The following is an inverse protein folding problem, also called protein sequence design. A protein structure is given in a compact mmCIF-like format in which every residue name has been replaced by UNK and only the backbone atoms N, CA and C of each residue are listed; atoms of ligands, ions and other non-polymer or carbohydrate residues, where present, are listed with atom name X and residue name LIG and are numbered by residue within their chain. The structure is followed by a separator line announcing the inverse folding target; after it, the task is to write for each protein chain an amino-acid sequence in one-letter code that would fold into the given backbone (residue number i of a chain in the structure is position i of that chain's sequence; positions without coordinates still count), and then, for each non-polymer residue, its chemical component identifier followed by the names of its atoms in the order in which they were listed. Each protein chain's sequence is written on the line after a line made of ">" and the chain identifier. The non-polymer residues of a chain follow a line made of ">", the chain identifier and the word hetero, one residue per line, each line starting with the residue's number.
data_IF_552583622174
#
_entry.id   IF_552583622174
#
_cell.length_a   1.000
_cell.length_b   1.000
_cell.length_c   1.000
_cell.angle_alpha   90.00
_cell.angle_beta   90.00
_cell.angle_gamma   90.00
#
_symmetry.space_group_name_H-M   'P 1'
#
loop_
_entity.id
_entity.type
_entity.pdbx_description
1 polymer ?
#
# COMPACT_ATOMS: atom_id res chain seq x y z
N UNK A 1 -0.37 -5.39 10.49
CA UNK A 1 -0.92 -6.01 9.56
C UNK A 1 -2.46 -7.06 9.99
N UNK A 2 -2.42 -7.68 10.84
CA UNK A 2 -3.39 -7.94 11.55
C UNK A 2 -4.38 -7.07 11.87
N UNK A 3 -4.00 -5.56 12.91
CA UNK A 3 -4.74 -4.56 13.18
C UNK A 3 -5.61 -3.92 12.14
N UNK A 4 -5.06 -3.68 10.41
CA UNK A 4 -5.53 -3.04 9.69
C UNK A 4 -6.53 -3.81 9.09
N UNK A 5 -6.34 -5.19 8.74
CA UNK A 5 -7.81 -6.42 8.06
C UNK A 5 -8.30 -6.63 9.10
N UNK A 6 -8.15 -6.38 10.99
CA UNK A 6 -9.62 -6.32 11.65
C UNK A 6 -10.25 -4.86 11.40
N UNK A 7 -9.66 -3.74 11.13
CA UNK A 7 -10.14 -2.67 11.00
C UNK A 7 -11.08 -2.65 9.94
N UNK A 8 -10.44 -3.38 8.58
CA UNK A 8 -11.66 -3.28 7.27
C UNK A 8 -12.43 -4.41 7.41
N UNK A 9 -12.41 -5.43 8.15
CA UNK A 9 -13.54 -6.21 9.04
C UNK A 9 -14.85 -5.31 9.75
N UNK A 10 -14.39 -4.70 10.49
CA UNK A 10 -14.99 -4.01 11.80
C UNK A 10 -16.04 -3.10 10.70
N UNK A 11 -15.29 -2.81 9.58
CA UNK A 11 -16.40 -1.58 8.65
C UNK A 11 -17.04 -2.07 7.54
N UNK A 12 -16.65 -3.64 7.59
CA UNK A 12 -17.58 -4.91 6.15
C UNK A 12 -16.45 -4.16 5.28
N UNK A 13 -15.42 -3.92 5.54
CA UNK A 13 -14.77 -3.42 4.25
C UNK A 13 -13.83 -5.32 3.95
N UNK A 14 -13.42 -5.72 2.23
CA UNK A 14 -12.77 -6.49 2.38
C UNK A 14 -11.36 -6.55 2.50
N UNK A 15 -10.96 -7.84 3.04
CA UNK A 15 -9.24 -7.63 3.89
C UNK A 15 -8.73 -8.94 2.20
N UNK A 16 -7.39 -8.44 2.67
CA UNK A 16 -6.82 -9.65 1.41
C UNK A 16 -5.28 -9.85 1.88
N UNK A 17 -4.77 -10.75 2.11
CA UNK A 17 -3.40 -11.16 2.82
C UNK A 17 -2.48 -11.65 1.15
N UNK A 18 -1.59 -10.76 1.15
CA UNK A 18 -0.04 -11.43 0.00
C UNK A 18 0.83 -11.52 0.80
N UNK A 19 1.47 -13.36 1.08
CA UNK A 19 2.42 -13.14 1.89
C UNK A 19 3.34 -13.72 0.77
N UNK A 20 4.69 -14.39 1.45
CA UNK A 20 5.43 -14.85 0.52
C UNK A 20 5.82 -16.23 1.56
N UNK A 21 6.27 -17.14 0.73
CA UNK A 21 6.43 -18.58 1.24
C UNK A 21 8.12 -18.29 2.10
N UNK A 22 7.77 -18.47 3.72
CA UNK A 22 9.41 -18.64 3.90
C UNK A 22 9.45 -20.25 4.91
N UNK A 23 10.90 -20.04 5.22
CA UNK A 23 10.95 -21.47 5.22
C UNK A 23 10.55 -21.79 7.07
N UNK A 24 9.41 -20.76 7.78
CA UNK A 24 8.98 -21.17 9.46
C UNK A 24 7.77 -21.16 8.59
N UNK A 25 6.89 -21.73 10.26
CA UNK A 25 5.07 -21.89 9.31
C UNK A 25 4.85 -20.75 9.92
N UNK A 26 4.00 -19.88 8.77
CA UNK A 26 3.39 -18.88 8.73
C UNK A 26 1.45 -18.95 8.79
N UNK A 27 0.94 -18.75 9.48
CA UNK A 27 -0.61 -18.62 9.42
C UNK A 27 -1.16 -17.12 9.51
N UNK A 28 -2.02 -17.62 8.04
CA UNK A 28 -2.85 -16.27 7.97
C UNK A 28 -3.68 -15.83 9.14
N UNK A 29 -3.98 -14.05 9.30
CA UNK A 29 -4.66 -14.16 10.33
C UNK A 29 -5.97 -14.35 10.51
N UNK A 30 -6.86 -14.63 11.30
CA UNK A 30 -8.06 -14.70 11.07
C UNK A 30 -9.22 -13.77 10.83
N UNK A 31 -8.63 -12.20 10.19
CA UNK A 31 -9.28 -11.44 9.46
C UNK A 31 -9.36 -11.05 8.18
N UNK A 32 -8.83 -12.18 7.66
CA UNK A 32 -8.92 -12.04 6.13
C UNK A 32 -9.49 -12.91 5.31
N UNK A 33 -10.16 -12.31 4.23
CA UNK A 33 -11.39 -13.09 3.03
C UNK A 33 -10.60 -13.72 2.05
N UNK A 34 -9.40 -13.03 1.88
CA UNK A 34 -8.57 -14.42 1.06
C UNK A 34 -7.22 -13.99 1.25
N UNK A 35 -6.34 -15.36 1.05
CA UNK A 35 -4.99 -15.14 0.96
C UNK A 35 -4.29 -16.00 -0.09
N UNK A 36 -2.90 -15.38 0.01
CA UNK A 36 -2.27 -15.27 -1.32
C UNK A 36 -0.64 -15.84 -1.10
N UNK A 37 -0.45 -16.76 -1.69
CA UNK A 37 1.23 -17.00 -0.77
C UNK A 37 1.96 -16.97 -2.56
N UNK A 38 3.17 -16.33 -2.54
CA UNK A 38 3.80 -16.37 -3.48
C UNK A 38 5.06 -17.04 -3.20
N UNK A 39 5.79 -17.46 -4.27
CA UNK A 39 7.16 -18.20 -3.98
C UNK A 39 7.99 -17.48 -4.03
N UNK A 40 7.91 -16.33 -4.76
CA UNK A 40 9.33 -15.19 -4.89
C UNK A 40 8.67 -14.06 -4.64
N UNK A 41 9.75 -13.10 -4.52
CA UNK A 41 9.76 -11.65 -3.64
C UNK A 41 8.93 -11.05 -4.98
N UNK A 42 9.65 -11.02 -6.32
CA UNK A 42 9.71 -9.82 -7.05
C UNK A 42 8.53 -10.25 -7.85
N UNK A 43 7.59 -11.46 -7.81
CA UNK A 43 5.94 -11.44 -8.09
C UNK A 43 5.36 -10.70 -7.62
N UNK A 44 5.48 -10.87 -5.91
CA UNK A 44 4.54 -10.21 -5.14
C UNK A 44 4.88 -8.84 -5.20
N UNK A 45 6.10 -8.27 -5.51
CA UNK A 45 6.30 -6.63 -5.29
C UNK A 45 5.35 -6.30 -6.50
N UNK A 46 5.75 -6.79 -7.87
CA UNK A 46 4.63 -6.63 -8.96
C UNK A 46 3.49 -6.25 -8.71
N UNK A 47 2.82 -7.47 -7.84
CA UNK A 47 1.11 -7.60 -7.65
C UNK A 47 0.61 -6.27 -6.83
N UNK A 48 1.56 -6.57 -5.82
CA UNK A 48 1.09 -5.12 -4.83
C UNK A 48 1.23 -4.22 -5.53
N UNK A 49 2.65 -3.58 -5.90
CA UNK A 49 2.30 -1.86 -6.73
C UNK A 49 1.28 -2.27 -8.01
N UNK A 50 0.80 -3.17 -8.80
CA UNK A 50 0.00 -3.11 -10.14
C UNK A 50 -1.36 -2.99 -9.66
N UNK A 51 -1.70 -3.55 -8.51
CA UNK A 51 -3.15 -3.60 -7.83
C UNK A 51 -3.67 -2.85 -6.72
N UNK A 52 -2.45 -2.31 -6.36
CA UNK A 52 -2.88 -1.18 -5.02
C UNK A 52 -3.02 0.53 -5.81
N UNK A 53 -3.76 1.21 -5.46
CA UNK A 53 -3.78 2.63 -5.90
C UNK A 53 -2.74 3.24 -4.76
N UNK A 54 -2.17 2.83 -3.51
CA UNK A 54 -1.96 3.75 -2.31
C UNK A 54 -1.00 3.01 -1.44
N UNK A 55 0.24 3.38 -0.91
CA UNK A 55 0.96 2.28 0.43
C UNK A 55 0.47 3.17 1.19
N UNK A 56 -0.01 2.43 2.22
CA UNK A 56 0.40 2.80 4.18
C UNK A 56 1.58 2.02 4.45
N UNK A 57 2.32 2.80 4.41
CA UNK A 57 3.79 1.99 5.46
C UNK A 57 3.91 2.19 6.76
N UNK A 58 3.95 1.01 7.34
CA UNK A 58 3.65 1.10 8.66
C UNK A 58 4.86 0.47 9.80
N UNK A 59 5.44 1.29 10.73
CA UNK A 59 6.29 0.54 11.64
C UNK A 59 6.84 -0.93 10.64
N UNK A 60 7.96 -1.30 11.13
CA UNK A 60 8.38 -2.27 9.48
C UNK A 60 10.29 -2.71 9.46
N UNK A 61 10.69 -3.65 9.56
CA UNK A 61 11.84 -4.16 8.88
C UNK A 61 12.42 -4.02 7.64
N UNK A 62 13.13 -4.51 7.05
CA UNK A 62 13.72 -4.73 5.97
C UNK A 62 12.87 -4.48 4.36
N UNK A 63 11.46 -5.78 4.48
CA UNK A 63 10.66 -5.78 4.05
C UNK A 63 9.93 -4.62 3.69
N UNK A 64 9.39 -4.11 4.38
CA UNK A 64 8.59 -2.76 4.27
C UNK A 64 9.18 -1.64 3.94
N UNK A 65 10.81 -1.42 4.30
CA UNK A 65 11.51 -0.79 3.79
C UNK A 65 11.51 -0.49 1.93
N UNK A 66 11.90 -1.98 2.02
CA UNK A 66 12.19 -2.42 0.68
C UNK A 66 10.57 -2.09 -0.28
N UNK A 67 9.34 -2.75 -0.10
CA UNK A 67 8.63 -2.26 -0.49
C UNK A 67 7.97 -0.55 -0.87
N UNK A 68 8.89 0.26 0.64
CA UNK A 68 8.47 1.96 0.42
C UNK A 68 9.82 2.26 -0.55
N UNK A 69 11.14 1.64 -0.69
CA UNK A 69 12.20 2.45 -1.27
C UNK A 69 11.64 1.91 -2.95
N UNK A 70 11.44 0.83 -3.37
CA UNK A 70 10.83 0.33 -4.51
C UNK A 70 9.75 1.51 -4.75
N UNK A 71 8.45 1.65 -4.46
CA UNK A 71 7.71 2.63 -4.76
C UNK A 71 7.99 3.77 -4.94
N UNK A 72 9.38 4.51 -4.18
CA UNK A 72 9.54 5.84 -4.21
C UNK A 72 10.62 5.11 -5.96
N UNK A 73 11.45 4.84 -5.83
CA UNK A 73 11.74 4.38 -7.43
C UNK A 73 11.23 4.72 -8.41
N UNK A 74 9.97 3.68 -8.27
CA UNK A 74 9.17 3.53 -9.66
C UNK A 74 8.36 4.72 -9.71
N UNK A 75 8.05 5.74 -8.61
CA UNK A 75 7.11 7.13 -8.52
C UNK A 75 8.42 7.90 -9.64
N UNK A 76 9.58 8.06 -8.67
CA UNK A 76 10.70 9.46 -9.14
C UNK A 76 10.85 8.99 -10.82
N UNK A 77 11.33 7.84 -11.11
CA UNK A 77 11.28 6.97 -12.24
C UNK A 77 10.47 7.16 -13.37
N UNK A 78 9.30 7.60 -13.01
CA UNK A 78 7.60 7.78 -13.61
C UNK A 78 7.06 6.45 -14.33
N UNK A 79 7.69 5.30 -13.90
CA UNK A 79 6.81 3.90 -14.15
C UNK A 79 5.91 3.83 -13.63
N UNK A 80 5.58 4.84 -12.51
CA UNK A 80 4.46 4.82 -11.72
C UNK A 80 4.24 6.31 -12.27
N UNK A 81 2.87 6.40 -12.32
CA UNK A 81 2.60 7.83 -11.80
C UNK A 81 2.13 8.20 -11.11
N UNK A 82 2.06 9.02 -10.17
CA UNK A 82 1.36 9.93 -9.09
C UNK A 82 0.98 8.71 -8.01
N UNK A 83 1.69 7.82 -7.24
CA UNK A 83 1.20 7.16 -6.72
C UNK A 83 1.34 7.26 -5.12
N UNK A 84 -0.08 7.67 -4.30
CA UNK A 84 0.73 8.34 -3.02
C UNK A 84 0.94 6.89 -1.77
N UNK A 85 2.18 7.47 -1.78
CA UNK A 85 2.77 6.75 -0.37
C UNK A 85 2.76 7.64 1.35
N UNK A 86 2.59 7.05 1.94
CA UNK A 86 1.84 7.46 3.18
C UNK A 86 3.38 6.59 4.54
N UNK A 87 3.33 7.01 5.47
CA UNK A 87 4.83 6.80 6.19
C UNK A 87 4.10 7.18 7.60
N UNK A 88 3.81 6.14 8.16
CA UNK A 88 3.15 6.66 9.49
C UNK A 88 4.18 6.36 11.03
N UNK A 89 3.82 6.80 11.52
CA UNK A 89 4.45 6.66 13.08
C UNK A 89 5.74 7.58 12.84
N UNK A 90 5.92 9.18 12.81
CA UNK A 90 7.12 9.60 12.96
C UNK A 90 7.90 9.33 13.54
N UNK A 91 7.64 8.83 15.10
CA UNK A 91 9.04 9.11 15.72
C UNK A 91 9.83 7.83 15.74
N UNK A 92 9.18 6.66 14.45
CA UNK A 92 10.27 5.29 13.90
C UNK A 92 10.51 5.46 13.11
N UNK A 93 10.22 6.77 12.25
CA UNK A 93 10.65 6.97 11.16
C UNK A 93 11.54 8.15 10.74
N UNK A 94 11.82 8.57 11.89
CA UNK A 94 12.96 9.96 12.08
C UNK A 94 14.08 9.92 11.71
N UNK A 95 14.84 8.58 11.63
CA UNK A 95 15.76 8.64 11.30
C UNK A 95 15.77 8.31 10.11
N UNK A 96 14.80 7.72 9.22
CA UNK A 96 14.90 7.16 8.10
C UNK A 96 14.93 8.65 7.21
N UNK A 97 13.86 9.62 7.60
CA UNK A 97 13.56 10.56 6.99
C UNK A 97 14.57 11.31 6.84
N UNK A 98 15.30 11.56 8.04
CA UNK A 98 16.54 12.65 8.17
C UNK A 98 17.80 11.95 7.36
N UNK A 99 18.00 10.72 7.19
CA UNK A 99 18.28 9.87 6.28
C UNK A 99 18.25 10.44 4.85
N UNK A 100 17.00 10.53 4.03
CA UNK A 100 16.29 10.78 2.56
C UNK A 100 17.08 11.83 2.59
N UNK A 101 16.65 13.09 3.76
CA UNK A 101 16.97 14.60 3.46
C UNK A 101 18.61 14.47 3.36
N UNK A 102 18.91 14.05 3.74
CA UNK A 102 20.53 13.68 3.45
C UNK A 102 20.94 13.56 2.46
N UNK A 103 20.16 12.28 1.52
CA UNK A 103 20.75 12.06 0.12
C UNK A 103 19.83 12.92 -0.87
N UNK A 104 19.10 14.16 -0.52
CA UNK A 104 18.65 15.13 -1.32
C UNK A 104 20.03 16.06 -1.01
N UNK A 105 20.59 16.59 0.13
CA UNK A 105 21.73 17.50 0.44
C UNK A 105 23.16 17.03 -0.81
N UNK A 106 23.42 15.59 -0.48
CA UNK A 106 24.13 14.90 -1.32
C UNK A 106 24.24 14.96 -2.56
N UNK A 107 22.79 15.12 -3.11
CA UNK A 107 22.45 15.19 -4.84
C UNK A 107 22.02 13.79 -5.51
N UNK A 108 21.98 12.69 -4.19
CA UNK A 108 22.06 11.32 -4.71
C UNK A 108 20.43 11.40 -5.28
N UNK A 109 19.82 12.50 -5.11
CA UNK A 109 18.16 12.16 -5.43
C UNK A 109 17.64 13.80 -5.43
N UNK A 110 16.86 14.08 -6.09
CA UNK A 110 16.36 16.06 -6.34
C UNK A 110 15.33 16.16 -4.65
N UNK A 111 15.67 17.49 -4.68
CA UNK A 111 14.50 17.97 -3.27
C UNK A 111 13.12 17.90 -3.90
N UNK A 112 13.04 17.89 -5.05
CA UNK A 112 11.37 17.28 -5.51
C UNK A 112 10.65 15.97 -4.69
N UNK A 113 11.78 15.13 -4.50
CA UNK A 113 11.78 13.77 -4.35
C UNK A 113 11.25 13.41 -2.78
N UNK A 114 11.39 14.63 -1.88
CA UNK A 114 10.64 14.97 -0.90
C UNK A 114 9.64 14.67 -0.45
N UNK A 115 8.98 15.10 -1.90
CA UNK A 115 7.64 15.09 -1.98
C UNK A 115 6.51 13.98 -2.58
N UNK A 116 7.63 12.93 -2.46
CA UNK A 116 6.98 11.56 -3.04
C UNK A 116 6.55 11.32 -2.20
N UNK A 117 5.87 11.55 -0.82
CA UNK A 117 5.59 10.12 0.16
C UNK A 117 5.49 11.38 1.61
N UNK A 118 4.20 11.25 2.11
CA UNK A 118 3.61 11.93 3.08
C UNK A 118 4.04 11.28 4.60
N UNK A 119 5.08 11.81 5.30
CA UNK A 119 5.27 11.92 7.04
C UNK A 119 4.56 12.11 7.68
N UNK A 120 3.51 11.46 8.32
CA UNK A 120 2.36 11.92 9.68
C UNK A 120 2.09 10.80 10.80
N UNK A 121 1.19 11.20 11.86
CA UNK A 121 0.99 10.62 12.63
C UNK A 121 -0.64 10.74 12.89
N UNK A 122 -0.64 11.42 11.55
CA UNK A 122 -2.66 11.60 11.66
C UNK A 122 -3.34 11.20 10.43
N UNK A 123 -4.48 10.08 11.40
CA UNK A 123 -5.17 9.31 10.35
C UNK A 123 -5.81 10.43 9.09
N UNK A 124 -6.36 11.31 9.98
CA UNK A 124 -7.08 12.23 8.75
C UNK A 124 -6.22 12.83 7.70
N UNK A 125 -4.92 13.43 8.16
CA UNK A 125 -4.31 14.18 6.97
C UNK A 125 -3.50 12.53 5.80
N UNK A 126 -3.55 11.65 6.53
CA UNK A 126 -3.57 10.11 5.97
C UNK A 126 -4.50 9.84 4.88
N UNK A 127 -5.81 10.22 5.55
CA UNK A 127 -7.01 9.70 4.58
C UNK A 127 -7.26 11.10 3.30
N UNK A 128 -7.09 12.12 3.65
CA UNK A 128 -6.62 13.09 3.01
C UNK A 128 -6.11 13.14 1.73
N UNK A 129 -4.72 12.78 2.08
CA UNK A 129 -3.59 12.66 1.06
C UNK A 129 -3.94 11.69 0.06
N UNK A 130 -4.70 10.22 0.24
CA UNK A 130 -5.09 9.18 -0.40
C UNK A 130 -6.12 9.60 -0.76
N UNK A 131 -7.26 10.51 -0.22
CA UNK A 131 -8.52 11.04 -1.19
C UNK A 131 -7.87 11.76 -2.09
N UNK A 132 -7.48 12.62 -1.92
CA UNK A 132 -6.89 13.92 -3.28
C UNK A 132 -5.86 12.83 -4.59
N UNK A 133 -5.45 11.98 -3.67
CA UNK A 133 -4.26 11.53 -5.11
C UNK A 133 -4.62 10.19 -5.35
N UNK A 134 -5.36 9.23 -4.77
CA UNK A 134 -5.33 7.66 -5.28
C UNK A 134 -7.13 7.74 -5.87
N UNK A 135 -7.92 8.52 -5.19
CA UNK A 135 -9.51 8.29 -5.49
C UNK A 135 -9.94 9.39 -6.42
N UNK A 136 -9.52 10.76 -6.31
CA UNK A 136 -9.88 11.62 -6.79
C UNK A 136 -9.08 11.72 -8.15
N UNK A 137 -7.33 11.32 -8.14
CA UNK A 137 -6.44 11.33 -9.10
C UNK A 137 -6.58 10.50 -10.08
N UNK A 138 -7.31 9.25 -9.69
CA UNK A 138 -7.50 8.82 -10.33
C UNK A 138 -8.35 8.19 -10.81
N UNK A 139 -9.77 8.82 -10.57
CA UNK A 139 -11.10 8.91 -10.79
C UNK A 139 -11.79 8.07 -10.18
N UNK A 140 -10.93 7.46 -9.13
CA UNK A 140 -12.18 6.05 -9.05
C UNK A 140 -13.36 6.08 -8.07
N UNK A 141 -14.32 5.17 -8.77
CA UNK A 141 -15.83 5.37 -8.31
C UNK A 141 -15.85 4.52 -7.80
N UNK A 142 -17.06 4.53 -6.74
CA UNK A 142 -17.49 3.39 -6.10
C UNK A 142 -17.89 2.28 -6.80
N UNK A 143 -17.68 1.15 -6.68
CA UNK A 143 -18.29 -0.10 -7.66
C UNK A 143 -19.78 -0.33 -7.49
N UNK A 144 -21.03 -0.11 -8.32
CA UNK A 144 -22.36 -0.10 -8.05
C UNK A 144 -22.15 -2.18 -7.54
N UNK A 145 -22.71 -2.27 -7.06
CA UNK A 145 -23.03 -4.13 -6.21
C UNK A 145 -23.27 -4.58 -8.20
N UNK A 146 -22.97 -5.24 -8.58
CA UNK A 146 -23.13 -6.26 -9.73
C UNK A 146 -24.54 -6.71 -9.69
N UNK A 147 -25.56 -6.36 -9.84
CA UNK A 147 -26.79 -7.44 -9.82
C UNK A 147 -26.72 -8.15 -10.49
N UNK A 148 -27.09 -9.86 -10.11
CA UNK A 148 -26.97 -11.02 -11.12
C UNK A 148 -28.37 -10.74 -12.15
N UNK A 149 -27.79 -10.98 -13.16
CA UNK A 149 -28.28 -10.96 -14.59
C UNK A 149 -29.37 -12.33 -14.89
N UNK A 150 -30.55 -12.17 -14.11
CA UNK A 150 -31.04 -14.21 -14.75
C UNK A 150 -31.12 -14.50 -16.11
N UNK A 151 -30.69 -13.65 -16.63
CA UNK A 151 -31.16 -13.55 -18.28
C UNK A 151 -29.49 -14.46 -18.60
N UNK A 152 -28.65 -13.99 -18.11
CA UNK A 152 -26.88 -14.51 -18.30
C UNK A 152 -27.17 -16.09 -17.30
N UNK A 153 -27.91 -16.58 -16.55
CA UNK A 153 -27.79 -17.40 -15.96
C UNK A 153 -26.85 -17.19 -14.44
N UNK A 154 -26.69 -15.82 -14.10
CA UNK A 154 -25.92 -15.14 -12.78
C UNK A 154 -26.97 -15.41 -11.61
N UNK A 155 -26.97 -15.87 -10.61
CA UNK A 155 -27.68 -16.06 -9.44
C UNK A 155 -28.33 -16.96 -8.70
N UNK A 156 -27.96 -18.41 -9.31
CA UNK A 156 -28.44 -19.28 -9.20
C UNK A 156 -27.42 -20.23 -8.78
N UNK A 157 -27.01 -20.13 -7.07
CA UNK A 157 -26.00 -21.88 -6.63
C UNK A 157 -26.83 -21.79 -5.12
#
# INVERSE_FOLDING_TARGET
>A
MEAANRGAKNVGGRSVGCNIILPFEQYPNPYLDKWMDFKYFFVRKVLLSKYSYAFVVMPGGFGTLDEFFEALTLIQTKVMRRFPVVLMCSDFHEHLYEYIKHLAEYGTINKEDLDLFLLTDSVEEMEEHLRKYAIEGYGLKRREELVPNPILGEGEK
#
